data_IF_868678559023
#
_entry.id   IF_868678559023
#
_cell.length_a   1.000
_cell.length_b   1.000
_cell.length_c   1.000
_cell.angle_alpha   90.00
_cell.angle_beta   90.00
_cell.angle_gamma   90.00
#
_symmetry.space_group_name_H-M   'P 1'
#
loop_
_entity.id
_entity.type
_entity.pdbx_description
1 polymer ?
#
# COMPACT_ATOMS: atom_id res chain seq x y z
N UNK A 1 21.01 17.77 19.88
CA UNK A 1 19.59 17.43 19.64
C UNK A 1 19.72 16.01 19.83
N UNK A 2 19.26 15.09 20.66
CA UNK A 2 19.33 13.94 20.45
C UNK A 2 18.19 13.23 19.51
N UNK A 3 18.92 12.75 18.46
CA UNK A 3 17.74 12.26 17.49
C UNK A 3 17.83 10.77 18.02
N UNK A 4 16.08 10.16 18.77
CA UNK A 4 15.86 8.87 19.67
C UNK A 4 15.34 8.16 18.15
N UNK A 5 16.37 7.29 17.81
CA UNK A 5 16.10 6.38 16.48
C UNK A 5 15.01 5.47 17.40
N UNK A 6 13.80 5.46 17.29
CA UNK A 6 12.75 4.23 17.91
C UNK A 6 13.09 3.30 17.22
N UNK A 7 13.60 1.69 17.46
CA UNK A 7 13.05 0.77 16.74
C UNK A 7 12.79 -0.02 17.00
N UNK A 8 11.00 0.13 16.54
CA UNK A 8 9.79 -0.57 16.97
C UNK A 8 9.87 -1.81 16.02
N UNK A 9 9.40 -2.75 17.03
CA UNK A 9 9.66 -4.45 16.48
C UNK A 9 8.88 -4.17 15.60
N UNK A 10 8.54 -4.71 14.37
CA UNK A 10 7.42 -4.79 13.44
C UNK A 10 6.69 -6.34 13.34
N UNK A 11 5.67 -6.24 13.59
CA UNK A 11 4.60 -7.38 12.98
C UNK A 11 5.27 -8.37 12.43
N UNK A 12 5.52 -9.83 12.53
CA UNK A 12 6.18 -10.83 11.88
C UNK A 12 6.30 -10.90 10.54
N UNK A 13 5.11 -9.82 9.73
CA UNK A 13 5.40 -9.37 8.57
C UNK A 13 6.24 -8.34 8.06
N UNK A 14 7.21 -7.65 8.90
CA UNK A 14 7.77 -7.03 8.36
C UNK A 14 9.39 -7.51 9.11
N UNK A 15 10.62 -7.25 8.34
CA UNK A 15 11.83 -7.18 9.20
C UNK A 15 12.15 -5.93 10.26
N UNK A 16 12.42 -6.29 10.71
CA UNK A 16 13.47 -5.36 12.28
C UNK A 16 14.49 -4.65 11.87
N UNK A 17 14.61 -3.69 12.68
CA UNK A 17 16.41 -2.71 12.14
C UNK A 17 17.15 -4.09 12.42
N UNK A 18 17.02 -4.92 13.81
CA UNK A 18 17.86 -5.22 14.30
C UNK A 18 18.13 -7.17 12.91
N UNK A 19 17.27 -7.57 12.94
CA UNK A 19 16.95 -8.28 11.20
C UNK A 19 17.65 -7.77 10.22
N UNK A 20 17.41 -6.36 10.24
CA UNK A 20 18.09 -6.16 8.87
C UNK A 20 19.52 -5.41 8.57
N UNK A 21 20.14 -5.69 10.30
CA UNK A 21 21.66 -5.39 10.74
C UNK A 21 22.14 -7.04 10.41
N UNK A 22 21.79 -8.05 10.83
CA UNK A 22 21.84 -9.21 11.26
C UNK A 22 22.41 -9.80 9.85
N UNK A 23 21.37 -9.48 8.88
CA UNK A 23 21.62 -9.64 7.34
C UNK A 23 22.85 -8.56 6.76
N UNK A 24 22.88 -8.00 6.96
CA UNK A 24 24.31 -6.58 6.87
C UNK A 24 25.62 -7.74 6.98
N UNK A 25 25.58 -7.77 8.08
CA UNK A 25 26.50 -8.47 8.96
C UNK A 25 26.90 -10.47 8.05
N UNK A 26 25.76 -11.15 8.09
CA UNK A 26 25.98 -12.59 7.42
C UNK A 26 25.99 -12.30 6.29
N UNK A 27 25.59 -10.89 5.02
CA UNK A 27 26.25 -10.75 4.01
C UNK A 27 27.72 -10.60 3.83
N UNK A 28 28.24 -9.22 4.68
CA UNK A 28 29.39 -8.82 4.91
C UNK A 28 30.57 -10.16 5.11
N UNK A 29 29.74 -11.46 5.51
CA UNK A 29 30.77 -12.73 5.37
C UNK A 29 30.60 -13.95 4.75
N UNK A 30 29.50 -13.12 3.38
CA UNK A 30 29.45 -13.93 2.24
C UNK A 30 28.75 -15.44 2.66
N UNK A 31 27.36 -15.34 3.40
CA UNK A 31 26.79 -16.25 3.54
C UNK A 31 25.20 -15.89 2.70
N UNK A 32 25.20 -17.28 2.71
CA UNK A 32 23.75 -17.44 1.51
C UNK A 32 22.91 -17.21 2.43
N UNK A 33 21.77 -16.80 1.15
CA UNK A 33 19.97 -16.04 1.66
C UNK A 33 19.42 -17.14 2.34
N UNK A 34 19.69 -18.40 2.08
CA UNK A 34 18.98 -19.62 2.26
C UNK A 34 19.31 -19.71 3.97
N UNK A 35 20.59 -19.45 4.34
CA UNK A 35 21.43 -19.58 5.39
C UNK A 35 21.23 -18.50 6.71
N UNK A 36 20.80 -17.41 5.91
CA UNK A 36 20.52 -16.39 6.08
C UNK A 36 19.35 -16.40 6.99
N UNK A 37 18.38 -16.78 6.10
CA UNK A 37 16.68 -16.72 6.46
C UNK A 37 16.58 -17.90 7.55
N UNK A 38 17.37 -18.96 7.61
CA UNK A 38 17.62 -20.02 8.33
C UNK A 38 17.59 -19.16 9.87
N UNK A 39 18.79 -18.80 10.20
CA UNK A 39 19.29 -18.00 11.86
C UNK A 39 18.39 -17.11 11.72
N UNK A 40 17.37 -16.19 10.83
CA UNK A 40 16.28 -15.46 11.09
C UNK A 40 14.91 -15.89 11.42
N UNK A 41 14.76 -17.58 11.24
CA UNK A 41 13.70 -17.86 11.29
C UNK A 41 12.58 -17.24 10.21
N UNK A 42 13.19 -16.63 9.15
CA UNK A 42 12.46 -16.37 7.88
C UNK A 42 12.38 -17.31 6.86
N UNK A 43 11.64 -16.86 5.57
CA UNK A 43 11.15 -17.25 4.57
C UNK A 43 12.79 -16.95 3.74
N UNK A 44 13.24 -17.89 2.94
CA UNK A 44 14.40 -16.97 1.63
C UNK A 44 13.49 -15.92 1.00
N UNK A 45 13.11 -16.08 1.02
CA UNK A 45 11.80 -15.23 -0.50
C UNK A 45 12.04 -13.61 0.37
N UNK A 46 11.79 -13.68 1.72
CA UNK A 46 11.94 -12.29 2.73
C UNK A 46 12.95 -11.75 2.08
N UNK A 47 14.33 -12.67 2.89
CA UNK A 47 15.68 -11.92 2.27
C UNK A 47 16.10 -11.84 1.40
N UNK A 48 15.92 -12.70 0.30
CA UNK A 48 15.80 -12.05 -1.10
C UNK A 48 15.40 -10.99 -1.82
N UNK A 49 14.13 -10.78 -1.33
CA UNK A 49 13.66 -9.47 -1.79
C UNK A 49 13.81 -8.53 -1.27
N UNK A 50 14.50 -8.71 -0.01
CA UNK A 50 15.27 -7.19 0.83
C UNK A 50 16.33 -6.98 -0.23
N UNK A 51 17.12 -7.71 0.44
CA UNK A 51 18.62 -7.23 -0.67
C UNK A 51 18.28 -7.21 -2.23
N UNK A 52 17.26 -7.41 -2.67
CA UNK A 52 16.95 -7.06 -4.39
C UNK A 52 16.10 -5.79 -4.42
N UNK A 53 16.02 -5.13 -3.28
CA UNK A 53 14.87 -3.86 -3.19
C UNK A 53 16.19 -3.03 -2.65
N UNK A 54 17.54 -3.12 -1.99
CA UNK A 54 17.92 -2.84 -0.90
C UNK A 54 19.68 -2.31 -0.95
N UNK A 55 19.90 -3.39 -1.98
CA UNK A 55 21.41 -3.69 -2.39
C UNK A 55 21.90 -2.65 -3.33
N UNK A 56 22.88 -1.74 -3.31
CA UNK A 56 22.73 -0.54 -3.83
C UNK A 56 23.60 -0.62 -5.12
N UNK A 57 23.11 -0.30 -6.27
CA UNK A 57 23.17 -0.44 -7.59
C UNK A 57 23.94 0.88 -8.56
N UNK A 58 24.06 2.03 -7.10
CA UNK A 58 24.78 2.92 -7.46
C UNK A 58 26.84 3.29 -7.29
N UNK A 59 27.77 2.91 -8.04
CA UNK A 59 28.59 2.51 -8.17
C UNK A 59 29.68 1.21 -8.08
N UNK A 60 28.94 0.68 -8.71
CA UNK A 60 29.65 -1.01 -8.94
C UNK A 60 29.62 -1.55 -8.42
N UNK A 61 29.49 -1.50 -7.21
CA UNK A 61 29.83 -2.55 -5.98
C UNK A 61 28.27 -2.85 -5.27
N UNK A 62 27.63 -3.61 -5.46
CA UNK A 62 26.37 -4.37 -5.01
C UNK A 62 26.65 -4.45 -2.89
N UNK A 63 26.19 -3.43 -2.39
CA UNK A 63 27.15 -3.53 -1.09
C UNK A 63 25.19 -3.29 -0.45
N UNK A 64 24.95 -4.36 0.52
CA UNK A 64 24.06 -4.27 1.59
C UNK A 64 24.31 -3.29 2.70
N UNK A 65 23.37 -2.08 2.80
CA UNK A 65 23.17 -0.98 3.99
C UNK A 65 22.17 -1.10 5.12
N UNK A 66 22.27 -1.31 6.18
CA UNK A 66 20.76 -1.89 6.89
C UNK A 66 20.16 -0.52 7.26
N UNK A 67 21.13 0.26 7.82
CA UNK A 67 20.74 2.25 7.84
C UNK A 67 19.86 2.53 6.57
N UNK A 68 20.50 2.27 5.38
CA UNK A 68 20.00 2.87 4.31
C UNK A 68 18.11 2.12 3.64
N UNK A 69 18.80 0.86 4.09
CA UNK A 69 16.87 -0.12 4.02
C UNK A 69 15.92 0.35 4.84
N UNK A 70 16.81 0.50 5.64
CA UNK A 70 15.49 1.12 7.06
C UNK A 70 14.75 2.52 6.96
N UNK A 71 16.03 3.14 6.25
CA UNK A 71 15.47 5.08 5.71
C UNK A 71 14.34 4.82 4.92
N UNK A 72 15.40 3.74 3.75
CA UNK A 72 13.81 3.92 2.84
C UNK A 72 12.76 3.06 3.14
N UNK A 73 12.07 2.29 3.74
CA UNK A 73 11.42 1.89 4.48
C UNK A 73 10.51 2.67 5.08
N UNK A 74 11.51 3.49 5.90
CA UNK A 74 10.56 4.84 6.61
C UNK A 74 10.01 6.00 5.96
N UNK A 75 11.10 6.13 4.61
CA UNK A 75 10.50 7.06 3.93
C UNK A 75 9.29 6.14 2.91
N UNK A 76 9.44 4.65 2.70
CA UNK A 76 8.17 4.22 1.82
C UNK A 76 6.69 4.24 2.68
N UNK A 77 7.37 4.15 4.35
CA UNK A 77 6.11 4.28 5.42
C UNK A 77 4.98 5.52 5.68
N UNK A 78 5.94 6.74 5.43
CA UNK A 78 5.75 8.21 5.78
C UNK A 78 4.37 8.65 5.09
N UNK A 79 4.19 8.20 4.32
CA UNK A 79 2.99 8.92 2.92
C UNK A 79 2.97 9.93 3.26
N UNK A 80 3.37 11.03 2.97
CA UNK A 80 3.54 12.73 3.83
C UNK A 80 2.42 13.41 2.85
N UNK A 81 1.39 12.95 2.37
CA UNK A 81 0.69 13.77 1.71
C UNK A 81 -0.58 13.34 1.94
N UNK A 82 -1.44 14.44 2.75
CA UNK A 82 -2.68 14.31 3.03
C UNK A 82 -3.63 13.54 1.93
N UNK A 83 -4.46 12.71 2.99
CA UNK A 83 -5.15 12.04 1.10
C UNK A 83 -6.63 13.13 0.97
N UNK A 84 -6.53 13.35 -0.14
CA UNK A 84 -7.69 13.74 -0.69
C UNK A 84 -9.04 14.39 0.14
N UNK A 85 -9.70 13.15 0.54
CA UNK A 85 -10.64 12.85 1.26
C UNK A 85 -10.61 13.15 2.78
N UNK A 86 -9.20 13.07 3.04
CA UNK A 86 -9.23 13.71 4.61
C UNK A 86 -8.74 15.22 4.46
N UNK A 87 -8.34 16.05 3.49
CA UNK A 87 -8.81 17.35 3.65
C UNK A 87 -9.73 18.54 2.57
N UNK A 88 -10.74 17.26 1.79
CA UNK A 88 -11.93 18.14 1.18
C UNK A 88 -12.89 17.20 1.67
N UNK A 89 -13.85 17.51 2.90
CA UNK A 89 -14.86 17.49 3.31
C UNK A 89 -16.19 17.06 2.58
N UNK A 90 -16.50 17.88 1.27
CA UNK A 90 -17.44 17.79 0.30
C UNK A 90 -17.06 16.65 -0.83
N UNK A 91 -15.88 16.24 -1.39
CA UNK A 91 -15.55 15.23 -2.13
C UNK A 91 -15.71 14.31 -1.12
N UNK A 92 -15.41 13.98 -0.05
CA UNK A 92 -15.25 12.80 1.01
C UNK A 92 -17.01 12.40 1.22
N UNK A 93 -17.97 13.90 1.24
CA UNK A 93 -19.10 12.85 1.65
C UNK A 93 -19.72 12.88 -0.08
N UNK A 94 -19.24 12.89 -1.18
CA UNK A 94 -19.87 12.10 -2.29
C UNK A 94 -19.88 11.07 -2.45
N UNK A 95 -18.21 10.82 -2.03
CA UNK A 95 -17.59 9.48 -2.24
C UNK A 95 -18.40 8.53 -1.21
N UNK A 96 -18.50 8.83 -0.06
CA UNK A 96 -19.50 8.26 0.80
C UNK A 96 -20.73 7.68 0.42
N UNK A 97 -21.68 8.83 0.01
CA UNK A 97 -23.20 9.33 -0.61
C UNK A 97 -23.04 7.68 -1.98
N UNK A 98 -22.22 8.12 -2.70
CA UNK A 98 -22.23 7.48 -3.81
C UNK A 98 -21.70 5.82 -3.76
N UNK A 99 -20.72 5.50 -2.75
CA UNK A 99 -20.16 3.94 -2.09
C UNK A 99 -21.69 3.80 -1.32
N UNK A 100 -22.53 4.67 -0.27
CA UNK A 100 -23.09 3.89 0.24
C UNK A 100 -24.64 3.40 -0.38
N UNK A 101 -24.64 3.82 -1.68
CA UNK A 101 -25.95 3.55 -2.64
C UNK A 101 -26.84 4.75 -2.49
N UNK A 102 -26.72 5.69 -1.90
CA UNK A 102 -27.76 6.66 -1.67
C UNK A 102 -27.51 8.06 -3.11
N UNK A 103 -28.12 7.42 -3.68
CA UNK A 103 -27.97 8.27 -5.51
C UNK A 103 -29.64 9.27 -5.09
N UNK A 104 -29.42 10.57 -4.72
CA UNK A 104 -30.45 11.12 -4.71
C UNK A 104 -30.33 11.64 -6.41
N UNK A 105 -31.54 11.89 -7.27
CA UNK A 105 -31.64 12.98 -8.46
C UNK A 105 -32.04 13.86 -8.26
N UNK A 106 -31.95 15.24 -8.77
CA UNK A 106 -31.96 16.18 -8.71
C UNK A 106 -33.49 16.78 -8.21
N UNK A 107 -34.38 16.28 -8.45
CA UNK A 107 -35.77 15.89 -7.56
C UNK A 107 -35.93 15.23 -6.39
N UNK A 108 -34.70 15.24 -5.88
CA UNK A 108 -34.46 14.32 -4.47
C UNK A 108 -35.15 13.02 -4.42
N UNK A 109 -35.96 12.09 -5.25
CA UNK A 109 -35.95 10.98 -5.29
C UNK A 109 -34.83 10.27 -5.69
N UNK A 110 -34.62 9.15 -4.33
CA UNK A 110 -33.30 8.23 -4.31
C UNK A 110 -33.55 7.45 -5.01
N UNK A 111 -32.84 7.02 -6.17
CA UNK A 111 -32.61 5.84 -6.71
C UNK A 111 -32.06 4.68 -6.21
N UNK A 112 -32.91 3.74 -6.51
CA UNK A 112 -32.70 2.17 -6.64
C UNK A 112 -31.56 2.23 -7.26
N UNK A 113 -30.22 2.25 -6.47
CA UNK A 113 -29.13 1.57 -7.39
C UNK A 113 -29.09 0.15 -7.85
N UNK A 114 -28.80 -0.42 -9.23
CA UNK A 114 -28.89 -1.15 -9.61
C UNK A 114 -29.62 -2.78 -9.71
N UNK A 115 -30.02 -3.28 -9.70
CA UNK A 115 -30.51 -5.17 -8.98
C UNK A 115 -29.77 -6.06 -9.96
N UNK A 116 -28.58 -6.12 -8.82
CA UNK A 116 -27.58 -6.98 -9.37
C UNK A 116 -27.67 -8.43 -8.38
N UNK A 117 -27.53 -9.53 -9.76
CA UNK A 117 -27.63 -11.06 -8.97
C UNK A 117 -26.72 -11.39 -8.85
N UNK A 118 -25.57 -12.02 -7.63
CA UNK A 118 -24.79 -12.58 -7.49
C UNK A 118 -24.40 -13.74 -8.11
N UNK A 119 -23.68 -14.04 -9.14
CA UNK A 119 -23.42 -15.47 -10.19
C UNK A 119 -22.56 -16.42 -10.06
N UNK A 120 -21.20 -15.79 -9.35
CA UNK A 120 -20.26 -16.12 -9.25
C UNK A 120 -18.74 -15.30 -8.61
N UNK A 121 -17.93 -15.97 -8.75
CA UNK A 121 -16.31 -15.27 -8.03
C UNK A 121 -16.04 -15.51 -10.00
N UNK A 122 -15.39 -14.68 -10.13
CA UNK A 122 -14.92 -14.06 -11.92
C UNK A 122 -13.74 -14.56 -12.13
N UNK A 123 -13.32 -15.72 -12.63
CA UNK A 123 -11.93 -15.99 -13.61
C UNK A 123 -12.24 -14.70 -14.66
N UNK A 124 -10.91 -14.19 -14.53
CA UNK A 124 -10.39 -13.32 -16.63
C UNK A 124 -10.20 -12.00 -15.31
N UNK A 125 -9.38 -11.20 -16.31
CA UNK A 125 -9.20 -9.29 -16.23
C UNK A 125 -10.02 -9.21 -15.37
N UNK A 126 -10.32 -8.21 -14.20
CA UNK A 126 -11.21 -7.00 -13.03
C UNK A 126 -11.89 -6.48 -14.61
N UNK A 127 -13.23 -7.28 -14.40
CA UNK A 127 -14.51 -5.92 -15.37
C UNK A 127 -15.06 -5.34 -13.94
N UNK A 128 -15.67 -4.40 -14.52
CA UNK A 128 -16.48 -3.76 -13.72
C UNK A 128 -17.57 -4.57 -12.45
N UNK A 129 -17.89 -4.65 -11.42
CA UNK A 129 -18.97 -4.55 -10.84
C UNK A 129 -19.78 -3.51 -10.51
N UNK A 130 -20.96 -3.24 -11.25
CA UNK A 130 -21.72 -2.03 -10.82
C UNK A 130 -22.18 -3.14 -9.11
N UNK A 131 -21.68 -2.67 -8.15
CA UNK A 131 -21.94 -3.23 -6.76
C UNK A 131 -23.37 -2.98 -6.35
N UNK A 132 -24.39 -3.66 -5.54
CA UNK A 132 -25.50 -3.43 -5.19
C UNK A 132 -25.78 -1.85 -4.95
N UNK A 133 -27.12 -1.27 -5.31
CA UNK A 133 -27.37 -0.13 -5.01
C UNK A 133 -26.31 1.41 -5.03
N UNK A 134 -25.29 1.15 -5.56
CA UNK A 134 -24.53 1.95 -5.46
C UNK A 134 -23.28 2.26 -6.68
N UNK A 135 -22.46 3.10 -6.84
CA UNK A 135 -21.59 3.60 -7.70
C UNK A 135 -20.17 2.66 -7.95
N UNK A 136 -19.82 2.06 -8.57
CA UNK A 136 -18.28 1.58 -8.55
C UNK A 136 -17.00 2.50 -8.42
N UNK A 137 -15.87 2.51 -7.63
CA UNK A 137 -15.06 3.84 -7.68
C UNK A 137 -14.52 4.59 -8.90
N UNK A 138 -14.60 3.38 -9.63
CA UNK A 138 -14.19 3.75 -11.05
C UNK A 138 -15.64 5.00 -11.71
N UNK A 139 -16.15 4.35 -11.60
CA UNK A 139 -17.47 5.38 -12.08
C UNK A 139 -17.38 6.98 -11.39
N UNK A 140 -17.10 6.96 -10.18
CA UNK A 140 -16.95 7.50 -9.12
C UNK A 140 -15.58 8.48 -9.46
N UNK A 141 -14.55 8.42 -9.84
CA UNK A 141 -13.47 8.51 -9.88
C UNK A 141 -13.82 9.38 -11.52
N UNK A 142 -14.19 8.65 -12.66
CA UNK A 142 -14.51 9.63 -13.86
C UNK A 142 -15.53 10.33 -13.92
N UNK A 143 -16.62 10.97 -12.97
CA UNK A 143 -17.30 11.89 -12.19
C UNK A 143 -16.72 13.06 -11.71
N UNK A 144 -15.63 12.28 -11.19
CA UNK A 144 -14.71 13.31 -10.49
C UNK A 144 -14.33 14.64 -11.17
N UNK A 145 -13.75 14.69 -12.46
CA UNK A 145 -13.59 15.93 -12.93
C UNK A 145 -14.51 16.56 -13.02
N UNK A 146 -15.80 16.46 -13.71
CA UNK A 146 -17.15 16.93 -14.30
C UNK A 146 -17.57 17.49 -12.72
N UNK A 147 -17.98 16.68 -11.78
CA UNK A 147 -18.59 17.20 -11.34
C UNK A 147 -17.93 18.10 -9.83
N UNK A 148 -17.09 18.25 -9.98
CA UNK A 148 -15.79 18.70 -9.41
C UNK A 148 -14.08 19.14 -9.55
N UNK A 149 -14.87 20.03 -10.64
CA UNK A 149 -13.71 20.49 -11.74
C UNK A 149 -12.54 20.97 -11.41
N UNK A 150 -12.89 22.02 -10.27
CA UNK A 150 -11.65 22.66 -9.34
C UNK A 150 -10.95 22.10 -8.22
N UNK A 151 -11.36 20.61 -8.36
CA UNK A 151 -10.57 19.82 -7.17
C UNK A 151 -9.37 18.98 -7.68
#
# INVERSE_FOLDING_TARGET
>A
MRVSIRFDEPTGRYLSFAEREEIALLRAQNVSVREVARRLGRSPSTIARELRRNAATRGGKLEYRAGVAQWHRDHRASRPKSAKLATNDRLREYVQERLGGKIARPDGTLLDGPQVAYKKRRHGRRQDRRWARSWSPEQIANRLPIDFPDE
#
